data_IF_532665111376
#
_entry.id   IF_532665111376
#
_cell.length_a   1.000
_cell.length_b   1.000
_cell.length_c   1.000
_cell.angle_alpha   90.00
_cell.angle_beta   90.00
_cell.angle_gamma   90.00
#
_symmetry.space_group_name_H-M   'P 1'
#
loop_
_entity.id
_entity.type
_entity.pdbx_description
1 polymer ?
#
# COMPACT_ATOMS: atom_id res chain seq x y z
N UNK A 1 -26.56 -1.35 -16.70
CA UNK A 1 -25.59 -1.55 -15.37
C UNK A 1 -25.35 0.33 -14.49
N UNK A 2 -25.53 0.61 -13.71
CA UNK A 2 -25.49 2.14 -13.36
C UNK A 2 -24.10 1.77 -12.10
N UNK A 3 -22.79 2.23 -12.43
CA UNK A 3 -21.87 2.67 -12.03
C UNK A 3 -21.24 3.22 -11.05
N UNK A 4 -21.06 3.52 -9.71
CA UNK A 4 -20.24 4.16 -8.44
C UNK A 4 -19.76 4.63 -8.65
N UNK A 5 -19.44 6.18 -8.32
CA UNK A 5 -17.83 6.83 -8.15
C UNK A 5 -17.30 6.45 -6.57
N UNK A 6 -15.70 6.17 -6.36
CA UNK A 6 -15.23 6.61 -5.57
C UNK A 6 -15.96 8.33 -4.42
N UNK A 7 -15.51 7.96 -3.17
CA UNK A 7 -15.86 8.98 -2.53
C UNK A 7 -14.93 10.24 -2.29
N UNK A 8 -15.54 11.66 -2.61
CA UNK A 8 -13.89 12.60 -2.27
C UNK A 8 -14.23 13.00 -0.79
N UNK A 9 -12.49 13.23 -0.49
CA UNK A 9 -12.38 13.41 0.80
C UNK A 9 -13.57 14.08 1.63
N UNK A 10 -14.10 15.26 0.88
CA UNK A 10 -15.58 15.78 1.28
C UNK A 10 -16.68 15.01 1.65
N UNK A 11 -16.78 14.37 1.03
CA UNK A 11 -17.52 12.84 1.42
C UNK A 11 -17.58 12.10 2.09
N UNK A 12 -15.95 11.54 2.24
CA UNK A 12 -15.73 10.80 3.68
C UNK A 12 -15.65 11.67 4.98
N UNK A 13 -15.38 12.91 5.03
CA UNK A 13 -15.17 13.46 6.38
C UNK A 13 -17.42 13.60 6.18
N UNK A 14 -17.67 14.07 5.25
CA UNK A 14 -19.41 14.01 5.89
C UNK A 14 -19.73 12.77 6.32
N UNK A 15 -19.33 11.97 5.76
CA UNK A 15 -20.12 10.66 6.37
C UNK A 15 -19.32 10.43 7.65
N UNK A 16 -18.26 10.20 7.97
CA UNK A 16 -17.55 9.92 9.32
C UNK A 16 -18.52 10.95 10.15
N UNK A 17 -19.15 12.05 10.23
CA UNK A 17 -19.99 13.48 11.09
C UNK A 17 -20.84 12.57 10.93
N UNK A 18 -21.67 12.29 9.96
CA UNK A 18 -23.01 11.57 10.07
C UNK A 18 -23.04 10.59 11.56
N UNK A 19 -22.00 9.51 11.02
CA UNK A 19 -21.50 8.40 12.00
C UNK A 19 -21.58 9.15 13.22
N UNK A 20 -20.78 9.77 13.69
CA UNK A 20 -20.59 10.01 14.62
C UNK A 20 -21.63 10.78 15.87
N UNK A 21 -22.53 11.08 14.54
CA UNK A 21 -24.07 11.97 15.07
C UNK A 21 -24.64 10.81 15.62
N UNK A 22 -24.79 9.84 14.84
CA UNK A 22 -25.61 8.38 14.50
C UNK A 22 -25.88 7.70 16.13
N UNK A 23 -23.74 7.43 15.84
CA UNK A 23 -23.91 6.79 16.63
C UNK A 23 -23.32 7.53 18.62
N UNK A 24 -24.16 8.94 18.34
CA UNK A 24 -24.26 9.32 20.05
C UNK A 24 -22.88 9.63 20.43
N UNK A 25 -21.52 9.52 19.37
CA UNK A 25 -20.11 10.36 20.16
C UNK A 25 -19.67 11.46 19.85
N UNK A 26 -19.76 12.17 21.00
CA UNK A 26 -18.82 13.51 21.10
C UNK A 26 -17.57 13.39 20.85
N UNK A 27 -17.19 13.77 19.86
CA UNK A 27 -16.00 13.80 19.25
C UNK A 27 -15.09 15.20 18.96
N UNK A 28 -13.57 15.46 18.94
CA UNK A 28 -13.28 16.67 18.80
C UNK A 28 -13.13 16.59 17.02
N UNK A 29 -12.51 18.12 16.62
CA UNK A 29 -12.35 18.07 14.97
C UNK A 29 -11.27 17.86 14.77
N UNK A 30 -10.01 17.78 15.60
CA UNK A 30 -9.39 17.17 15.19
C UNK A 30 -8.65 15.69 15.33
N UNK A 31 -9.73 15.24 15.54
CA UNK A 31 -9.92 13.57 15.29
C UNK A 31 -10.76 13.03 14.82
N UNK A 32 -11.68 14.17 14.17
CA UNK A 32 -12.34 14.01 12.87
C UNK A 32 -11.62 14.15 11.77
N UNK A 33 -10.68 15.04 11.84
CA UNK A 33 -9.78 15.23 10.66
C UNK A 33 -8.49 13.92 10.77
N UNK A 34 -8.15 13.91 11.44
CA UNK A 34 -7.35 12.28 11.49
C UNK A 34 -7.85 10.99 10.89
N UNK A 35 -9.19 10.68 11.48
CA UNK A 35 -9.68 9.93 11.30
C UNK A 35 -10.69 10.11 9.41
N UNK A 36 -10.47 10.83 8.82
CA UNK A 36 -10.83 11.25 7.33
C UNK A 36 -9.56 10.77 6.51
N UNK A 37 -8.93 11.26 7.46
CA UNK A 37 -7.29 11.17 6.72
C UNK A 37 -6.87 9.49 6.79
N UNK A 38 -7.21 8.97 7.90
CA UNK A 38 -7.13 7.69 7.80
C UNK A 38 -8.30 6.44 6.59
N UNK A 39 -9.58 7.78 7.03
CA UNK A 39 -9.97 6.47 5.59
C UNK A 39 -9.43 6.39 4.30
N UNK A 40 -9.28 7.85 3.98
CA UNK A 40 -8.27 8.44 2.61
C UNK A 40 -6.97 7.57 2.36
N UNK A 41 -6.53 7.06 3.33
CA UNK A 41 -5.09 6.16 3.24
C UNK A 41 -5.40 4.97 2.87
N UNK A 42 -6.83 4.06 3.85
CA UNK A 42 -7.18 3.18 3.79
C UNK A 42 -8.71 2.67 3.33
N UNK A 43 -9.66 2.41 4.20
CA UNK A 43 -10.67 2.32 3.82
C UNK A 43 -11.98 2.65 4.57
N UNK A 44 -13.29 3.90 4.28
CA UNK A 44 -13.59 4.32 5.28
C UNK A 44 -14.41 3.17 6.15
N UNK A 45 -14.49 1.93 5.88
CA UNK A 45 -14.67 0.95 6.88
C UNK A 45 -14.40 0.69 8.20
N UNK A 46 -12.88 0.88 8.02
CA UNK A 46 -11.78 0.71 8.78
C UNK A 46 -11.67 2.16 9.31
N UNK A 47 -12.11 3.28 9.68
CA UNK A 47 -12.43 4.63 9.77
C UNK A 47 -13.74 4.54 10.73
N UNK A 48 -14.86 3.83 10.57
CA UNK A 48 -15.95 3.75 11.09
C UNK A 48 -15.92 3.10 12.03
N UNK A 49 -15.01 1.82 11.98
CA UNK A 49 -14.91 1.20 13.02
C UNK A 49 -13.81 1.53 14.02
N UNK A 50 -13.16 2.34 13.59
CA UNK A 50 -12.04 3.53 14.71
C UNK A 50 -12.81 4.03 15.58
N UNK A 51 -14.25 5.04 15.03
CA UNK A 51 -15.27 5.87 15.59
C UNK A 51 -15.30 5.14 16.97
N UNK A 52 -16.13 4.05 16.56
CA UNK A 52 -16.79 3.15 18.20
C UNK A 52 -15.78 2.68 19.19
N UNK A 53 -14.50 2.19 18.74
CA UNK A 53 -13.65 1.69 19.25
C UNK A 53 -13.30 3.32 20.00
N UNK A 54 -12.81 4.06 19.55
CA UNK A 54 -12.00 5.15 20.18
C UNK A 54 -13.10 5.80 21.28
N UNK A 55 -14.26 5.82 21.29
CA UNK A 55 -15.16 5.76 22.00
C UNK A 55 -15.14 5.05 23.12
N UNK A 56 -14.94 3.74 23.36
CA UNK A 56 -14.94 2.76 24.30
C UNK A 56 -12.97 3.08 25.24
N UNK A 57 -11.92 3.41 24.41
CA UNK A 57 -11.24 4.34 24.38
C UNK A 57 -10.97 5.37 25.60
N UNK A 58 -12.08 6.61 25.31
CA UNK A 58 -12.50 7.50 25.82
C UNK A 58 -13.18 7.40 26.90
N UNK A 59 -14.10 6.26 26.91
CA UNK A 59 -14.85 6.26 28.08
C UNK A 59 -14.13 5.55 29.21
N UNK A 60 -13.05 4.75 28.77
CA UNK A 60 -11.44 4.29 29.73
C UNK A 60 -11.58 4.82 30.75
N UNK A 61 -11.36 6.26 29.55
CA UNK A 61 -9.74 7.32 30.56
C UNK A 61 -11.18 8.12 31.34
N UNK A 62 -12.28 7.97 31.08
CA UNK A 62 -13.75 8.67 31.90
C UNK A 62 -13.74 9.97 31.52
N UNK A 63 -13.48 10.69 30.46
CA UNK A 63 -13.64 11.43 29.15
C UNK A 63 -15.39 11.38 28.61
N UNK A 64 -16.06 12.67 28.36
CA UNK A 64 -16.79 12.21 27.42
C UNK A 64 -16.64 12.79 26.17
N UNK A 65 -15.94 12.87 25.59
CA UNK A 65 -15.67 13.58 24.27
C UNK A 65 -14.46 12.71 23.99
N UNK A 66 -13.96 12.03 23.14
CA UNK A 66 -12.94 11.51 21.92
C UNK A 66 -12.16 12.54 21.20
N UNK A 67 -10.88 12.48 21.78
CA UNK A 67 -9.75 13.36 21.29
C UNK A 67 -8.79 12.26 20.35
N UNK A 68 -8.05 13.20 19.54
CA UNK A 68 -6.71 12.59 18.57
C UNK A 68 -6.43 11.60 19.46
N UNK A 69 -6.01 11.66 20.64
CA UNK A 69 -4.94 10.55 21.66
C UNK A 69 -5.96 8.97 21.69
N UNK A 70 -7.28 9.56 21.79
CA UNK A 70 -7.81 8.23 22.02
C UNK A 70 -7.66 7.07 20.38
N UNK A 71 -8.03 7.93 19.03
CA UNK A 71 -7.84 7.66 17.94
C UNK A 71 -6.15 6.84 17.75
N UNK A 72 -5.54 7.80 17.78
CA UNK A 72 -4.09 7.49 17.69
C UNK A 72 -3.15 6.27 18.63
N UNK A 73 -4.72 5.87 19.71
CA UNK A 73 -4.32 4.55 20.59
C UNK A 73 -5.10 3.42 19.53
N UNK A 74 -6.56 3.44 19.50
CA UNK A 74 -6.64 2.70 18.83
C UNK A 74 -6.27 2.18 17.48
N UNK A 75 -5.84 2.78 16.51
CA UNK A 75 -4.53 2.51 15.50
C UNK A 75 -3.63 1.80 15.65
N UNK A 76 -2.79 2.05 16.79
CA UNK A 76 -1.98 1.06 17.49
C UNK A 76 -2.34 -0.81 17.83
N UNK A 77 -3.48 -0.72 18.30
CA UNK A 77 -4.20 -1.72 19.02
C UNK A 77 -5.19 -2.64 17.49
N UNK A 78 -5.47 -1.73 16.76
CA UNK A 78 -6.15 -3.11 15.77
C UNK A 78 -5.12 -2.35 14.22
N UNK A 79 -5.04 -3.42 13.52
CA UNK A 79 -4.47 -3.65 12.52
C UNK A 79 -5.33 -3.10 10.97
N UNK A 80 -5.04 -2.01 10.24
CA UNK A 80 -5.78 -2.24 8.90
C UNK A 80 -5.21 -3.26 7.88
N UNK A 81 -5.91 -3.75 7.00
CA UNK A 81 -5.38 -4.91 5.90
C UNK A 81 -4.16 -4.21 5.24
N UNK A 82 -3.48 -3.25 5.14
CA UNK A 82 -2.40 -3.15 4.25
C UNK A 82 -1.31 -3.11 5.79
N UNK A 83 -1.32 -2.72 6.75
CA UNK A 83 -0.36 -3.12 7.64
C UNK A 83 -0.22 -4.61 8.34
N UNK A 84 -1.38 -4.91 8.23
CA UNK A 84 -1.96 -6.31 8.31
C UNK A 84 -0.78 -7.58 7.44
N UNK A 85 -1.03 -6.98 5.97
CA UNK A 85 -0.22 -7.71 5.16
C UNK A 85 1.47 -7.43 5.22
N UNK A 86 2.08 -6.34 5.82
CA UNK A 86 3.47 -5.78 6.10
C UNK A 86 3.83 -6.63 7.18
N UNK A 87 2.53 -6.72 8.76
CA UNK A 87 3.18 -7.71 9.06
C UNK A 87 3.45 -8.86 9.01
N UNK A 88 3.04 -9.74 8.01
CA UNK A 88 2.57 -10.67 7.87
C UNK A 88 4.31 -11.07 6.64
N UNK A 89 4.45 -10.41 6.25
CA UNK A 89 5.96 -10.19 5.04
C UNK A 89 6.96 -9.90 6.24
N UNK A 90 6.95 -8.89 7.23
CA UNK A 90 8.22 -8.96 8.42
C UNK A 90 8.67 -9.88 9.04
N UNK A 91 7.22 -11.06 9.23
CA UNK A 91 7.44 -12.03 10.26
C UNK A 91 7.16 -13.38 9.63
N UNK A 92 7.52 -13.20 8.30
CA UNK A 92 7.34 -14.11 7.05
C UNK A 92 8.14 -15.67 7.71
N UNK A 93 9.04 -15.41 8.08
CA UNK A 93 10.41 -16.73 8.61
C UNK A 93 9.07 -17.63 10.28
N UNK A 94 8.48 -16.68 10.81
CA UNK A 94 7.82 -16.80 12.43
C UNK A 94 6.34 -17.55 11.68
N UNK A 95 6.28 -17.25 10.86
CA UNK A 95 4.62 -17.56 10.16
C UNK A 95 5.04 -19.08 9.43
N UNK A 96 4.81 -20.40 10.49
CA UNK A 96 4.64 -21.60 9.85
C UNK A 96 3.72 -21.66 8.58
N UNK A 97 4.30 -21.01 7.22
CA UNK A 97 3.32 -21.19 6.19
C UNK A 97 4.24 -22.65 5.63
N UNK A 98 3.92 -23.77 6.30
CA UNK A 98 4.96 -25.09 5.48
C UNK A 98 3.74 -25.31 4.27
N UNK A 99 4.90 -25.17 3.19
CA UNK A 99 4.39 -24.99 2.19
C UNK A 99 3.74 -26.64 1.50
N UNK A 100 3.49 -27.79 2.33
CA UNK A 100 3.33 -28.77 2.06
C UNK A 100 2.22 -29.16 2.57
N UNK A 101 1.09 -28.68 2.90
CA UNK A 101 0.06 -28.96 3.29
C UNK A 101 -1.14 -28.76 2.07
N UNK A 102 -0.85 -27.88 1.50
CA UNK A 102 -1.58 -27.20 0.10
C UNK A 102 -0.63 -27.48 -1.16
N UNK A 103 -1.36 -29.03 -1.82
CA UNK A 103 -0.21 -29.63 -2.95
C UNK A 103 -0.73 -28.30 -4.45
N UNK A 104 -0.55 -26.69 -3.86
CA UNK A 104 0.09 -25.85 -5.32
C UNK A 104 1.21 -26.63 -5.36
N UNK A 105 1.48 -27.21 -6.30
CA UNK A 105 2.69 -27.64 -7.27
C UNK A 105 3.26 -25.79 -7.49
N UNK A 106 4.33 -25.47 -7.19
CA UNK A 106 5.11 -24.45 -8.13
C UNK A 106 5.30 -24.98 -9.17
N UNK A 107 4.22 -24.48 -9.89
CA UNK A 107 4.57 -23.89 -11.47
C UNK A 107 5.70 -22.52 -11.27
N UNK A 108 7.01 -23.07 -11.20
CA UNK A 108 7.43 -21.65 -11.37
C UNK A 108 7.04 -21.33 -13.15
N UNK A 109 5.88 -20.12 -12.73
CA UNK A 109 5.96 -18.89 -13.94
C UNK A 109 7.33 -18.46 -14.41
N UNK A 110 8.22 -18.96 -15.13
CA UNK A 110 9.30 -19.23 -15.85
C UNK A 110 9.41 -17.64 -16.46
N UNK A 111 7.91 -16.64 -15.91
CA UNK A 111 8.78 -15.26 -16.71
C UNK A 111 9.52 -14.42 -16.37
N UNK A 112 10.28 -14.84 -14.89
CA UNK A 112 10.96 -14.04 -14.67
C UNK A 112 12.70 -14.18 -15.41
N UNK A 113 12.56 -15.35 -16.22
CA UNK A 113 13.68 -15.87 -16.96
C UNK A 113 13.73 -15.13 -18.61
N UNK A 114 12.24 -14.88 -19.13
CA UNK A 114 12.39 -14.82 -20.37
C UNK A 114 12.85 -12.71 -19.94
N UNK A 115 12.67 -11.95 -19.29
CA UNK A 115 12.75 -10.69 -19.45
C UNK A 115 14.40 -10.37 -18.95
N UNK A 116 14.80 -11.03 -18.42
CA UNK A 116 16.53 -10.71 -18.07
C UNK A 116 17.52 -11.62 -19.62
N UNK A 117 16.78 -12.49 -20.34
CA UNK A 117 17.70 -12.89 -21.14
C UNK A 117 16.82 -11.56 -22.45
N UNK A 118 15.76 -11.22 -22.89
CA UNK A 118 15.45 -9.95 -23.21
C UNK A 118 16.82 -8.53 -23.01
N UNK A 119 16.08 -8.15 -22.08
CA UNK A 119 17.23 -6.91 -20.98
C UNK A 119 19.04 -7.65 -21.32
N UNK A 120 19.28 -8.98 -21.69
CA UNK A 120 20.37 -9.44 -21.57
C UNK A 120 21.38 -9.20 -23.15
N UNK A 121 20.28 -10.00 -24.27
CA UNK A 121 20.21 -9.88 -25.50
C UNK A 121 19.98 -8.36 -25.91
N UNK A 122 18.91 -7.38 -25.56
CA UNK A 122 19.44 -5.91 -25.88
C UNK A 122 20.23 -5.15 -25.47
N UNK A 123 21.35 -5.93 -24.47
CA UNK A 123 22.54 -5.28 -24.29
C UNK A 123 23.71 -5.71 -25.18
N UNK A 124 24.02 -6.51 -25.22
CA UNK A 124 24.51 -7.60 -26.36
C UNK A 124 24.50 -6.81 -27.77
N UNK A 125 23.15 -6.80 -28.43
CA UNK A 125 23.05 -6.26 -29.56
C UNK A 125 23.70 -4.70 -29.79
N UNK A 126 23.17 -4.02 -28.76
CA UNK A 126 23.96 -2.71 -28.69
C UNK A 126 26.08 -2.45 -28.23
N UNK A 127 25.89 -3.42 -28.01
CA UNK A 127 27.61 -3.46 -27.65
C UNK A 127 28.10 -3.77 -29.38
N UNK A 128 27.49 -4.82 -30.20
CA UNK A 128 27.61 -5.32 -31.33
C UNK A 128 27.58 -4.18 -32.23
N UNK A 129 26.60 -3.12 -32.17
CA UNK A 129 26.49 -1.52 -32.80
C UNK A 129 27.81 -0.85 -32.30
N UNK A 130 27.92 -0.71 -31.19
CA UNK A 130 28.92 0.15 -30.72
C UNK A 130 30.48 -0.17 -31.34
N UNK A 131 30.82 -1.65 -31.71
CA UNK A 131 32.21 -2.32 -32.08
C UNK A 131 32.08 -1.99 -33.34
N UNK A 132 31.16 -2.13 -34.35
CA UNK A 132 30.83 -1.93 -35.50
C UNK A 132 31.01 -0.51 -36.20
N UNK A 133 30.12 0.48 -35.06
CA UNK A 133 30.80 2.04 -35.53
C UNK A 133 31.91 2.51 -35.14
N UNK A 134 32.53 1.95 -34.26
CA UNK A 134 33.99 2.02 -33.70
C UNK A 134 35.30 1.65 -34.70
N UNK A 135 35.11 0.30 -35.63
CA UNK A 135 35.70 -0.36 -36.09
C UNK A 135 35.67 0.33 -37.78
N UNK A 136 34.51 1.16 -38.19
CA UNK A 136 33.89 2.06 -39.15
C UNK A 136 35.45 3.68 -38.96
N UNK A 137 35.18 3.87 -37.71
CA UNK A 137 36.28 4.91 -37.45
C UNK A 137 37.54 4.83 -37.72
N UNK A 138 37.77 3.73 -37.04
CA UNK A 138 39.83 3.30 -37.24
C UNK A 138 39.64 3.05 -38.87
N UNK A 139 38.90 2.47 -39.55
CA UNK A 139 39.06 2.27 -41.14
C UNK A 139 39.43 3.39 -41.88
N UNK A 140 39.16 4.79 -41.30
CA UNK A 140 39.37 6.16 -41.82
C UNK A 140 40.25 7.01 -41.96
N UNK A 141 41.35 6.05 -41.16
CA UNK A 141 42.75 6.98 -40.75
C UNK A 141 44.10 6.41 -41.79
N UNK A 142 43.62 5.57 -42.78
CA UNK A 142 45.08 5.01 -43.54
C UNK A 142 44.84 5.79 -44.98
N UNK A 143 44.20 6.98 -44.98
CA UNK A 143 44.40 7.21 -46.33
C UNK A 143 45.34 8.82 -46.69
N UNK A 144 45.84 8.48 -45.63
CA UNK A 144 46.96 10.22 -46.05
C UNK A 144 48.21 9.60 -47.34
N UNK A 145 48.09 9.80 -47.97
CA UNK A 145 49.19 10.32 -49.33
C UNK A 145 48.64 11.42 -50.16
#
# INVERSE_FOLDING_TARGET
ILSTDPYTKDDLLQIIQVRCEEEGVEIDEEAIDALTAIAEETSLRYALQLITTSNVVSQKRKSAKVEIQDVSKVLKLFADVHTSEQTLIDFDKDFVLDSNDYGIDQQEDDEQGIDKERRQQGIRDKEDEIEQENSKKDGKKMDVD
#
